data_IF_117953849620
#
_entry.id   IF_117953849620
#
_cell.length_a   1.000
_cell.length_b   1.000
_cell.length_c   1.000
_cell.angle_alpha   90.00
_cell.angle_beta   90.00
_cell.angle_gamma   90.00
#
_symmetry.space_group_name_H-M   'P 1'
#
loop_
_entity.id
_entity.type
_entity.pdbx_description
1 polymer ?
#
# COMPACT_ATOMS: atom_id res chain seq x y z
N UNK A 1 15.47 5.37 -20.40
CA UNK A 1 14.40 6.10 -21.04
C UNK A 1 14.00 7.68 -20.56
N UNK A 2 13.96 7.75 -19.35
CA UNK A 2 13.54 9.34 -18.73
C UNK A 2 14.23 10.01 -19.69
N UNK A 3 15.69 10.11 -19.00
CA UNK A 3 16.35 10.90 -19.36
C UNK A 3 16.63 11.14 -21.15
N UNK A 4 16.72 10.40 -22.00
CA UNK A 4 16.56 10.30 -23.22
C UNK A 4 15.36 10.24 -23.89
N UNK A 5 14.31 10.87 -23.45
CA UNK A 5 13.11 10.62 -23.45
C UNK A 5 12.34 9.51 -24.70
N UNK A 6 13.03 8.71 -24.90
CA UNK A 6 13.01 7.04 -25.19
C UNK A 6 12.08 6.43 -24.62
N UNK A 7 10.85 5.65 -25.24
CA UNK A 7 9.82 4.62 -24.62
C UNK A 7 10.51 3.58 -24.42
N UNK A 8 10.63 2.80 -23.39
CA UNK A 8 10.83 1.85 -22.76
C UNK A 8 10.72 0.54 -23.72
N UNK A 9 11.62 -0.05 -24.09
CA UNK A 9 11.15 -0.72 -25.38
C UNK A 9 10.23 -1.78 -25.08
N UNK A 10 9.31 -2.25 -25.98
CA UNK A 10 8.42 -3.30 -25.79
C UNK A 10 8.99 -4.45 -25.46
N UNK A 11 8.52 -5.33 -24.90
CA UNK A 11 8.42 -6.89 -24.61
C UNK A 11 7.38 -7.28 -24.54
N UNK A 12 7.45 -8.58 -25.42
CA UNK A 12 6.19 -9.37 -25.66
C UNK A 12 6.04 -10.28 -24.17
N UNK A 13 7.28 -10.25 -23.31
CA UNK A 13 6.88 -11.15 -22.08
C UNK A 13 6.14 -10.25 -20.94
N UNK A 14 5.89 -8.81 -20.96
CA UNK A 14 4.69 -8.03 -20.75
C UNK A 14 3.46 -8.47 -20.48
N UNK A 15 3.15 -8.92 -22.10
CA UNK A 15 2.22 -9.52 -22.32
C UNK A 15 2.05 -10.50 -22.19
N UNK A 16 2.39 -11.81 -22.23
CA UNK A 16 2.61 -13.25 -22.54
C UNK A 16 2.19 -13.32 -20.48
N UNK A 17 2.60 -12.86 -19.51
CA UNK A 17 2.35 -12.22 -18.40
C UNK A 17 1.38 -11.69 -18.10
N UNK A 18 0.73 -11.10 -18.59
CA UNK A 18 -0.81 -10.64 -18.35
C UNK A 18 -1.49 -11.32 -19.11
N UNK A 19 -1.57 -11.93 -19.95
CA UNK A 19 -2.56 -12.93 -20.85
C UNK A 19 -2.56 -14.15 -19.71
N UNK A 20 -1.46 -14.86 -19.03
CA UNK A 20 -1.22 -16.05 -18.16
C UNK A 20 -1.71 -15.64 -16.53
N UNK A 21 -1.95 -14.28 -16.87
CA UNK A 21 -2.32 -13.99 -15.13
C UNK A 21 -4.03 -14.18 -15.21
N UNK A 22 -4.40 -15.17 -13.84
CA UNK A 22 -5.45 -14.88 -13.87
C UNK A 22 -6.40 -13.75 -12.59
N UNK A 23 -5.37 -13.02 -11.76
CA UNK A 23 -5.79 -12.69 -10.50
C UNK A 23 -4.58 -11.26 -10.62
N UNK A 24 -4.61 -10.17 -10.55
CA UNK A 24 -4.24 -8.90 -10.01
C UNK A 24 -4.05 -8.79 -8.40
N UNK A 25 -2.99 -8.62 -7.90
CA UNK A 25 -2.58 -8.48 -6.72
C UNK A 25 -2.10 -6.53 -6.57
N UNK A 26 -2.22 -5.77 -5.97
CA UNK A 26 -2.29 -4.66 -6.25
C UNK A 26 -1.87 -3.78 -5.15
N UNK A 27 -0.91 -3.55 -5.03
CA UNK A 27 -0.52 -2.71 -3.02
C UNK A 27 -0.65 -1.60 -3.95
N UNK A 28 -1.37 -0.50 -3.10
CA UNK A 28 -1.72 1.01 -3.17
C UNK A 28 -0.50 1.39 -1.56
N UNK A 29 0.59 1.86 -1.62
CA UNK A 29 1.33 2.44 -0.43
C UNK A 29 0.94 3.70 -0.03
N UNK A 30 0.57 4.62 -0.82
CA UNK A 30 0.97 5.96 -0.81
C UNK A 30 -0.28 6.43 -1.02
N UNK A 31 -0.47 8.11 -1.02
CA UNK A 31 -1.64 8.71 -1.53
C UNK A 31 -0.75 10.19 -1.97
N UNK A 32 0.67 9.73 -2.32
CA UNK A 32 1.76 10.91 -2.82
C UNK A 32 2.03 10.73 -4.11
N UNK A 33 2.32 11.44 -5.48
CA UNK A 33 2.97 11.12 -6.17
C UNK A 33 3.98 12.10 -6.50
N UNK A 34 5.02 11.78 -6.99
CA UNK A 34 6.09 12.43 -7.41
C UNK A 34 5.99 13.01 -8.86
N UNK A 35 6.29 14.38 -9.10
CA UNK A 35 5.87 14.84 -10.38
C UNK A 35 7.50 15.78 -11.41
N UNK A 36 8.01 14.87 -12.10
CA UNK A 36 9.12 16.22 -13.03
C UNK A 36 8.34 16.19 -14.43
N UNK A 37 8.47 17.26 -14.64
CA UNK A 37 8.30 17.82 -16.37
C UNK A 37 7.00 17.24 -16.70
N UNK A 38 6.33 16.79 -15.62
CA UNK A 38 4.47 16.21 -16.15
C UNK A 38 4.91 14.58 -16.15
N UNK A 39 5.89 14.04 -16.04
CA UNK A 39 5.99 12.77 -15.85
C UNK A 39 5.82 12.33 -13.81
N UNK A 40 5.38 11.06 -13.96
CA UNK A 40 5.37 10.30 -12.86
C UNK A 40 6.59 9.37 -12.49
N UNK A 41 7.08 10.08 -10.90
CA UNK A 41 8.41 9.32 -10.80
C UNK A 41 8.34 8.13 -9.75
N UNK A 42 8.84 7.28 -9.73
CA UNK A 42 8.66 6.44 -8.69
C UNK A 42 9.54 7.30 -6.94
N UNK A 43 9.06 6.91 -6.45
CA UNK A 43 9.74 8.01 -4.55
C UNK A 43 11.04 7.12 -4.68
N UNK A 44 11.60 6.12 -5.03
CA UNK A 44 13.15 5.52 -4.89
C UNK A 44 14.26 5.96 -6.00
N UNK A 45 13.64 7.16 -6.75
CA UNK A 45 14.55 7.95 -7.74
C UNK A 45 14.80 9.17 -7.01
N UNK A 46 13.64 9.57 -6.24
CA UNK A 46 14.09 10.94 -6.57
C UNK A 46 14.09 11.32 -4.81
N UNK A 47 13.90 10.19 -3.90
CA UNK A 47 13.50 10.66 -2.27
C UNK A 47 14.85 10.37 -1.68
N UNK A 48 15.43 11.73 -1.20
CA UNK A 48 16.83 11.91 -0.75
C UNK A 48 17.35 11.39 0.52
N UNK A 49 15.94 10.72 1.22
CA UNK A 49 16.01 10.15 2.61
C UNK A 49 16.77 8.31 2.15
N UNK A 50 16.61 8.13 1.00
CA UNK A 50 16.80 6.76 0.53
C UNK A 50 17.98 6.69 -0.18
N UNK A 51 18.94 5.69 -0.08
CA UNK A 51 19.90 5.47 -0.98
C UNK A 51 19.71 5.44 -2.10
N UNK A 52 18.83 4.90 -2.80
CA UNK A 52 18.47 4.72 -4.28
C UNK A 52 18.02 5.56 -5.44
N UNK A 53 18.09 6.99 -5.54
CA UNK A 53 18.37 8.22 -5.89
C UNK A 53 20.20 8.26 -6.48
N UNK A 54 21.00 8.08 -6.13
CA UNK A 54 22.59 8.00 -5.82
C UNK A 54 22.69 8.34 -7.55
N UNK A 55 22.54 7.98 -7.97
CA UNK A 55 22.12 7.65 -10.32
C UNK A 55 21.42 8.67 -10.85
N UNK A 56 20.41 9.47 -9.66
CA UNK A 56 18.83 10.71 -10.43
C UNK A 56 20.22 11.62 -10.69
N UNK A 57 20.00 12.70 -11.61
CA UNK A 57 20.45 13.75 -11.86
C UNK A 57 20.30 14.90 -11.00
N UNK A 58 21.01 15.59 -10.30
CA UNK A 58 20.46 16.33 -9.18
C UNK A 58 19.21 17.55 -9.30
N UNK A 59 19.55 17.82 -11.10
CA UNK A 59 18.27 18.50 -11.43
C UNK A 59 16.89 18.12 -11.13
N UNK A 60 17.27 16.47 -12.03
CA UNK A 60 15.99 15.84 -11.32
C UNK A 60 15.06 15.76 -9.78
N UNK A 61 15.87 15.19 -9.05
CA UNK A 61 15.78 15.65 -7.37
C UNK A 61 15.24 16.94 -7.67
N UNK A 62 15.75 18.02 -7.81
CA UNK A 62 15.80 19.09 -7.16
C UNK A 62 14.29 20.01 -7.24
N UNK A 63 13.81 19.51 -8.99
CA UNK A 63 13.31 20.21 -9.68
C UNK A 63 11.33 18.76 -9.40
N UNK A 64 11.82 17.94 -8.91
CA UNK A 64 10.54 17.00 -8.51
C UNK A 64 9.46 17.81 -7.38
N UNK A 65 8.29 17.43 -7.72
CA UNK A 65 7.54 18.04 -7.08
C UNK A 65 6.41 16.86 -6.24
N UNK A 66 6.60 16.58 -5.31
CA UNK A 66 5.60 15.85 -4.40
C UNK A 66 4.21 16.15 -3.90
N UNK A 67 3.40 15.89 -4.49
CA UNK A 67 1.90 15.92 -4.41
C UNK A 67 1.17 14.73 -3.72
N UNK A 68 0.35 15.72 -2.60
CA UNK A 68 -1.02 14.68 -2.24
C UNK A 68 -1.72 14.76 -3.30
N UNK A 69 -2.57 13.55 -3.61
CA UNK A 69 -3.36 13.02 -4.08
C UNK A 69 -5.03 13.40 -3.18
N UNK A 70 -6.02 13.76 -4.10
CA UNK A 70 -7.26 13.86 -3.18
C UNK A 70 -7.99 12.86 -3.52
N UNK A 71 -8.93 12.54 -2.92
CA UNK A 71 -10.07 11.48 -3.33
C UNK A 71 -10.02 10.97 -4.30
N UNK A 72 -10.36 12.61 -4.91
CA UNK A 72 -11.70 11.85 -6.40
C UNK A 72 -10.23 11.52 -7.22
N UNK A 73 -8.93 11.84 -7.46
CA UNK A 73 -7.85 11.54 -7.79
C UNK A 73 -7.54 9.96 -7.72
N UNK A 74 -7.75 9.56 -6.50
CA UNK A 74 -7.62 8.10 -6.02
C UNK A 74 -8.90 7.23 -6.78
N UNK A 75 -9.98 7.45 -6.65
CA UNK A 75 -11.09 6.66 -7.09
C UNK A 75 -11.09 6.90 -8.55
N UNK A 76 -10.37 7.94 -9.32
CA UNK A 76 -10.53 8.25 -10.80
C UNK A 76 -8.97 7.12 -11.18
N UNK A 77 -8.17 6.72 -10.16
CA UNK A 77 -6.40 5.95 -10.81
C UNK A 77 -7.15 4.61 -10.41
N UNK A 78 -7.96 4.20 -9.46
CA UNK A 78 -8.61 2.98 -9.16
C UNK A 78 -9.30 2.57 -10.39
N UNK A 79 -10.21 3.43 -10.62
CA UNK A 79 -11.58 3.30 -12.34
C UNK A 79 -10.54 2.88 -13.27
N UNK A 80 -9.55 3.78 -13.49
CA UNK A 80 -8.39 3.48 -14.70
C UNK A 80 -7.77 1.91 -14.50
N UNK A 81 -7.09 2.10 -13.52
CA UNK A 81 -6.52 0.64 -13.21
C UNK A 81 -7.45 -0.30 -13.48
N UNK A 82 -8.60 -0.36 -13.38
CA UNK A 82 -9.53 -1.48 -12.93
C UNK A 82 -9.96 -1.50 -14.93
N UNK A 83 -10.18 -0.32 -15.82
CA UNK A 83 -10.48 -0.63 -16.95
C UNK A 83 -9.12 -1.29 -17.74
N UNK A 84 -8.03 -0.85 -17.55
CA UNK A 84 -7.00 -1.26 -18.03
C UNK A 84 -6.61 -2.54 -17.81
N UNK A 85 -6.99 -3.31 -16.84
CA UNK A 85 -7.07 -4.49 -15.89
C UNK A 85 -7.90 -5.42 -16.67
N UNK A 86 -9.10 -5.01 -17.15
CA UNK A 86 -10.06 -5.49 -17.36
C UNK A 86 -9.59 -6.44 -18.45
N UNK A 87 -10.91 -7.70 -18.96
CA UNK A 87 -11.44 -8.72 -17.59
C UNK A 87 -10.98 -9.06 -16.42
N UNK A 88 -9.69 -9.04 -16.24
CA UNK A 88 -8.52 -9.98 -15.31
C UNK A 88 -9.20 -9.38 -13.94
N UNK A 89 -9.21 -10.28 -12.99
CA UNK A 89 -9.57 -9.87 -11.44
C UNK A 89 -8.79 -9.31 -10.76
N UNK A 90 -9.05 -8.36 -9.47
CA UNK A 90 -8.45 -7.91 -9.31
C UNK A 90 -8.55 -7.86 -7.17
N UNK A 91 -7.39 -7.39 -6.84
CA UNK A 91 -7.46 -7.80 -5.35
C UNK A 91 -6.23 -6.38 -4.98
N UNK A 92 -7.34 -5.62 -4.56
CA UNK A 92 -6.91 -4.16 -3.87
C UNK A 92 -6.41 -4.19 -2.10
N UNK A 93 -4.62 -3.96 -2.26
CA UNK A 93 -4.33 -4.37 -0.99
C UNK A 93 -3.50 -2.92 -0.33
N UNK A 94 -3.93 -2.62 0.83
CA UNK A 94 -3.58 -1.29 1.22
C UNK A 94 -1.62 -1.74 2.12
N UNK A 95 -0.73 -0.49 2.05
CA UNK A 95 0.33 -0.61 2.55
C UNK A 95 0.20 -1.22 4.77
N UNK A 96 1.08 -2.34 5.03
CA UNK A 96 0.50 -2.47 6.28
C UNK A 96 0.98 -0.98 7.25
N UNK A 97 0.00 -0.96 7.99
CA UNK A 97 -0.22 0.08 9.06
C UNK A 97 0.77 -0.01 10.27
N UNK A 98 1.73 -0.39 10.32
CA UNK A 98 2.89 -0.43 11.51
C UNK A 98 2.50 0.56 12.58
N UNK A 99 2.65 0.86 13.72
CA UNK A 99 3.13 1.48 14.52
C UNK A 99 4.23 1.65 15.10
N UNK A 100 4.67 3.35 15.38
CA UNK A 100 5.69 4.20 15.30
C UNK A 100 5.68 4.24 16.68
N UNK A 101 7.01 4.13 17.31
CA UNK A 101 7.19 4.97 18.96
C UNK A 101 7.82 5.98 18.45
N UNK A 102 6.81 6.92 18.59
CA UNK A 102 6.94 8.55 18.89
C UNK A 102 7.38 8.84 20.43
N UNK A 103 8.44 9.68 20.91
CA UNK A 103 8.61 9.63 22.34
C UNK A 103 8.00 11.62 22.35
N UNK A 104 7.18 11.58 21.57
CA UNK A 104 6.03 12.94 21.55
C UNK A 104 4.86 12.99 21.19
N UNK A 105 3.96 12.98 22.33
CA UNK A 105 2.23 13.53 22.53
C UNK A 105 1.73 14.03 21.42
N UNK A 106 0.59 13.68 20.84
CA UNK A 106 -0.96 14.39 20.31
C UNK A 106 -2.08 14.08 20.49
N UNK A 107 -2.98 14.24 21.12
CA UNK A 107 -3.92 14.08 21.18
C UNK A 107 -5.03 12.80 20.26
N UNK A 108 -5.16 11.71 20.97
CA UNK A 108 -6.19 10.32 20.43
C UNK A 108 -7.53 11.14 19.74
N UNK A 109 -8.13 11.12 18.56
CA UNK A 109 -9.03 11.43 17.71
C UNK A 109 -9.92 10.33 18.08
N UNK A 110 -10.85 10.19 18.92
CA UNK A 110 -11.90 9.12 18.83
C UNK A 110 -13.19 9.35 18.21
N UNK A 111 -12.62 8.81 17.23
CA UNK A 111 -13.89 9.08 15.59
C UNK A 111 -13.49 7.99 14.71
N UNK A 112 -13.30 6.45 14.87
CA UNK A 112 -13.51 5.32 14.10
C UNK A 112 -13.51 4.44 15.01
N UNK A 113 -14.93 4.18 15.69
CA UNK A 113 -15.94 3.12 16.20
C UNK A 113 -17.22 2.67 15.82
N UNK A 114 -17.51 3.54 14.38
CA UNK A 114 -18.95 3.13 13.50
C UNK A 114 -18.67 2.85 12.28
N UNK A 115 -17.51 2.99 11.62
CA UNK A 115 -17.83 2.72 10.47
C UNK A 115 -17.32 0.86 10.15
N UNK A 116 -16.91 0.42 10.76
CA UNK A 116 -15.99 -0.91 11.18
C UNK A 116 -16.96 -1.50 11.94
N UNK A 117 -18.26 -1.76 12.28
CA UNK A 117 -19.60 -2.53 12.88
C UNK A 117 -20.21 -3.36 11.52
N UNK A 118 -20.02 -3.08 10.37
CA UNK A 118 -20.78 -3.19 9.38
C UNK A 118 -19.71 -3.96 9.02
N UNK A 119 -18.49 -4.50 9.02
CA UNK A 119 -17.44 -5.60 8.50
C UNK A 119 -17.17 -6.64 9.32
N UNK A 120 -17.99 -6.67 10.20
CA UNK A 120 -17.74 -7.62 11.49
C UNK A 120 -18.26 -8.97 11.69
N UNK A 121 -19.65 -9.38 10.54
CA UNK A 121 -20.58 -10.79 10.97
C UNK A 121 -19.50 -11.82 10.67
N UNK A 122 -18.58 -12.04 10.55
CA UNK A 122 -17.65 -13.37 10.61
C UNK A 122 -16.89 -13.71 11.59
N UNK A 123 -16.49 -13.11 12.45
CA UNK A 123 -15.49 -13.80 13.74
C UNK A 123 -15.70 -12.83 15.04
N UNK A 124 -15.80 -13.66 16.15
CA UNK A 124 -15.49 -13.22 17.47
C UNK A 124 -14.84 -14.85 17.67
N UNK A 125 -14.35 -14.66 18.77
CA UNK A 125 -13.18 -13.63 19.30
C UNK A 125 -12.06 -14.74 19.53
N UNK A 126 -10.98 -14.11 19.74
CA UNK A 126 -9.94 -14.22 21.20
C UNK A 126 -9.02 -13.07 20.84
N UNK A 127 -8.47 -12.43 21.93
CA UNK A 127 -7.37 -11.38 22.23
C UNK A 127 -6.72 -10.13 21.20
N UNK A 128 -7.54 -9.10 21.43
CA UNK A 128 -7.17 -7.67 21.02
C UNK A 128 -5.75 -7.60 20.97
N UNK A 129 -4.47 -7.98 20.54
CA UNK A 129 -2.84 -7.62 21.09
C UNK A 129 -3.02 -5.89 20.47
N UNK A 130 -2.75 -5.08 21.40
CA UNK A 130 -3.00 -3.67 20.91
C UNK A 130 -1.54 -3.30 21.16
N UNK A 131 -0.48 -3.53 20.30
CA UNK A 131 0.20 -2.56 20.36
C UNK A 131 0.46 -1.27 21.11
N UNK A 132 1.79 -1.00 21.93
CA UNK A 132 1.67 0.20 22.59
C UNK A 132 2.58 1.30 21.50
N UNK A 133 1.63 2.38 20.91
CA UNK A 133 2.10 3.11 20.31
C UNK A 133 1.28 4.11 19.56
N UNK A 134 1.01 4.83 18.70
CA UNK A 134 0.69 5.41 17.45
C UNK A 134 0.92 4.84 16.03
N UNK A 135 0.00 4.31 15.23
CA UNK A 135 -0.19 4.23 14.17
C UNK A 135 0.28 5.66 13.08
N UNK A 136 0.43 5.23 11.68
CA UNK A 136 0.78 6.34 10.79
C UNK A 136 -0.82 7.25 10.47
N UNK A 137 -0.95 8.10 10.84
CA UNK A 137 -2.25 8.66 10.41
C UNK A 137 -2.78 9.05 8.75
N UNK A 138 -1.58 9.25 8.04
CA UNK A 138 -1.84 9.22 6.94
C UNK A 138 -2.20 7.85 5.84
N UNK A 139 -1.57 6.79 6.74
CA UNK A 139 -1.67 5.38 6.53
C UNK A 139 -2.99 5.11 6.56
N UNK A 140 -3.61 5.44 7.91
CA UNK A 140 -5.20 5.38 8.12
C UNK A 140 -5.89 5.29 7.15
N UNK A 141 -5.79 6.72 7.18
CA UNK A 141 -6.43 7.50 6.20
C UNK A 141 -6.37 7.11 4.59
N UNK A 142 -5.00 6.73 4.07
CA UNK A 142 -5.05 5.89 3.06
C UNK A 142 -6.42 4.49 3.29
N UNK A 143 -5.53 3.89 4.19
CA UNK A 143 -6.67 2.47 4.15
C UNK A 143 -8.43 1.82 4.11
N UNK A 144 -9.02 3.32 5.00
CA UNK A 144 -10.24 3.63 4.92
C UNK A 144 -10.48 4.17 3.23
N UNK A 145 -9.71 5.20 2.75
CA UNK A 145 -10.10 5.66 1.38
C UNK A 145 -10.16 4.13 0.22
N UNK A 146 -9.41 3.59 0.53
CA UNK A 146 -9.27 2.58 -0.70
C UNK A 146 -10.11 1.22 -0.35
N UNK A 147 -10.44 1.33 0.87
CA UNK A 147 -11.78 0.39 1.40
C UNK A 147 -13.00 1.28 0.60
N UNK A 148 -12.99 1.74 0.90
CA UNK A 148 -14.16 2.85 0.39
C UNK A 148 -14.68 2.55 -1.03
N UNK A 149 -13.31 3.10 -1.50
CA UNK A 149 -13.21 3.39 -3.44
C UNK A 149 -13.48 1.76 -3.73
N UNK A 150 -12.94 0.69 -3.35
CA UNK A 150 -12.96 -0.35 -3.65
C UNK A 150 -14.24 -0.84 -3.68
N UNK A 151 -15.05 -0.71 -2.66
CA UNK A 151 -16.30 -1.15 -1.96
C UNK A 151 -17.41 -1.03 -3.12
N UNK A 152 -16.94 0.54 -3.08
CA UNK A 152 -18.32 1.49 -3.95
C UNK A 152 -18.25 0.39 -5.34
N UNK A 153 -17.14 -0.21 -5.70
CA UNK A 153 -16.94 -0.71 -7.20
C UNK A 153 -17.01 -2.30 -6.78
N UNK A 154 -17.85 -3.01 -6.12
CA UNK A 154 -17.28 -4.00 -5.77
C UNK A 154 -16.40 -4.75 -5.85
N UNK A 155 -15.42 -4.33 -5.96
CA UNK A 155 -13.65 -4.89 -5.75
C UNK A 155 -13.40 -5.39 -4.50
N UNK A 156 -12.62 -6.60 -4.53
CA UNK A 156 -12.17 -7.18 -3.13
C UNK A 156 -10.55 -5.84 -2.44
N UNK A 157 -10.78 -5.32 -1.72
CA UNK A 157 -10.18 -4.99 -0.76
C UNK A 157 -9.32 -5.65 0.59
N UNK A 158 -7.92 -5.70 0.86
CA UNK A 158 -7.67 -6.37 1.85
C UNK A 158 -6.55 -5.45 2.68
N UNK A 159 -7.01 -5.41 3.89
CA UNK A 159 -5.61 -4.23 4.82
C UNK A 159 -4.89 -5.64 5.13
N UNK A 160 -3.60 -5.06 5.14
CA UNK A 160 -2.27 -6.66 5.84
C UNK A 160 -2.31 -6.21 7.35
N UNK A 161 -2.88 -5.19 7.60
CA UNK A 161 -2.59 -4.79 9.18
C UNK A 161 -3.32 -5.87 10.23
N UNK A 162 -4.23 -6.33 9.89
CA UNK A 162 -5.25 -7.17 10.43
C UNK A 162 -3.95 -8.72 11.02
N UNK A 163 -2.90 -8.78 10.48
CA UNK A 163 -2.27 -9.99 11.40
C UNK A 163 -1.31 -9.25 12.62
N UNK A 164 -1.71 -8.10 13.09
CA UNK A 164 -1.51 -7.57 14.39
C UNK A 164 -2.61 -8.03 15.38
N UNK A 165 -3.50 -8.48 15.13
CA UNK A 165 -4.76 -8.56 15.66
C UNK A 165 -3.81 -10.01 16.53
N UNK A 166 -3.06 -10.84 15.94
CA UNK A 166 -2.83 -12.43 16.28
C UNK A 166 -0.99 -12.50 16.29
N UNK A 167 -0.43 -11.20 15.83
CA UNK A 167 1.05 -11.91 16.25
C UNK A 167 1.72 -10.34 16.39
N UNK A 168 2.88 -10.17 17.75
CA UNK A 168 3.13 -9.09 17.34
C UNK A 168 4.04 -8.45 16.79
N UNK A 169 4.30 -6.89 16.44
CA UNK A 169 4.75 -6.56 15.36
C UNK A 169 6.26 -6.51 15.45
N UNK A 170 7.03 -6.70 16.08
CA UNK A 170 8.23 -7.48 16.09
C UNK A 170 8.54 -8.71 15.57
N UNK A 171 7.53 -9.44 15.45
CA UNK A 171 7.84 -10.87 15.07
C UNK A 171 7.54 -10.91 13.82
N UNK A 172 6.68 -9.79 13.03
CA UNK A 172 6.40 -9.72 11.91
C UNK A 172 6.54 -8.52 10.96
N UNK A 173 7.46 -7.77 11.43
CA UNK A 173 8.22 -6.42 10.52
C UNK A 173 9.78 -6.96 10.82
N UNK A 174 10.79 -6.35 10.66
CA UNK A 174 11.90 -6.21 10.56
C UNK A 174 12.02 -4.54 11.36
N UNK A 175 13.03 -4.59 12.20
CA UNK A 175 13.48 -3.48 12.92
C UNK A 175 14.33 -2.49 12.40
N UNK A 176 13.54 -1.42 11.68
CA UNK A 176 14.47 -0.50 10.92
C UNK A 176 15.00 0.41 11.66
N UNK A 177 15.77 1.59 11.47
CA UNK A 177 16.20 2.23 11.97
C UNK A 177 14.83 3.62 12.88
N UNK A 178 16.11 3.83 14.10
CA UNK A 178 15.13 4.62 14.76
C UNK A 178 14.41 6.09 13.69
N UNK A 179 12.87 5.96 13.58
CA UNK A 179 12.20 6.88 12.76
C UNK A 179 12.23 6.59 11.61
N UNK A 180 12.24 5.73 11.05
CA UNK A 180 12.20 5.09 9.78
C UNK A 180 11.34 4.37 10.18
N UNK A 181 9.66 4.13 9.52
CA UNK A 181 8.97 2.83 9.54
C UNK A 181 9.21 1.81 9.15
N UNK A 182 8.79 0.94 9.86
CA UNK A 182 9.23 -1.00 9.09
C UNK A 182 8.22 -0.65 7.95
N UNK A 183 8.93 -1.08 7.11
CA UNK A 183 9.04 -1.59 5.52
C UNK A 183 8.76 -3.35 5.47
N UNK A 184 9.99 -3.78 6.03
CA UNK A 184 10.10 -5.19 5.69
C UNK A 184 9.73 -5.98 6.18
N UNK A 185 9.51 -7.02 5.90
CA UNK A 185 8.62 -8.90 6.30
C UNK A 185 9.95 -9.38 7.31
N UNK A 186 10.17 -9.86 8.42
CA UNK A 186 10.84 -10.73 8.60
C UNK A 186 10.33 -12.25 8.04
N UNK A 187 11.60 -13.04 8.24
CA UNK A 187 11.08 -14.48 7.47
C UNK A 187 9.76 -14.98 7.92
N UNK A 188 9.58 -14.76 9.15
CA UNK A 188 8.09 -15.18 10.05
C UNK A 188 7.33 -14.40 9.39
N UNK A 189 7.14 -12.94 9.12
CA UNK A 189 5.84 -12.35 8.74
C UNK A 189 5.77 -12.50 7.07
N UNK A 190 6.79 -12.72 6.47
CA UNK A 190 6.52 -13.25 4.89
C UNK A 190 6.01 -14.54 4.52
N UNK A 191 6.01 -15.63 5.60
CA UNK A 191 5.49 -16.90 5.89
C UNK A 191 3.70 -16.41 6.40
N UNK A 192 3.61 -15.45 7.01
CA UNK A 192 2.10 -14.99 7.88
C UNK A 192 1.27 -14.52 6.40
N UNK A 193 2.45 -13.57 6.08
CA UNK A 193 1.81 -12.68 4.77
C UNK A 193 1.17 -13.86 3.75
N UNK A 194 1.94 -14.04 3.43
CA UNK A 194 1.30 -15.28 1.96
C UNK A 194 0.38 -15.90 2.02
N UNK A 195 0.52 -16.77 3.42
CA UNK A 195 -0.87 -17.41 3.81
C UNK A 195 -1.71 -16.47 3.89
N UNK A 196 -2.20 -15.25 4.45
CA UNK A 196 -3.32 -14.47 4.53
C UNK A 196 -3.72 -14.11 3.06
N UNK A 197 -2.45 -13.84 2.12
CA UNK A 197 -2.82 -13.31 0.62
C UNK A 197 -3.72 -14.22 0.18
N UNK A 198 -2.64 -15.85 0.37
CA UNK A 198 -3.62 -16.75 -0.45
C UNK A 198 -4.59 -17.32 0.13
N UNK A 199 -5.04 -16.74 1.28
CA UNK A 199 -6.34 -16.88 1.81
C UNK A 199 -7.39 -16.06 1.16
N UNK A 200 -7.29 -14.93 1.03
CA UNK A 200 -8.03 -13.57 0.28
C UNK A 200 -8.18 -14.22 -1.96
N UNK A 201 -6.75 -14.32 -2.19
CA UNK A 201 -6.93 -15.15 -3.49
C UNK A 201 -7.61 -16.73 -3.40
N UNK A 202 -7.55 -17.34 -2.94
CA UNK A 202 -8.52 -18.60 -2.91
C UNK A 202 -10.22 -18.00 -2.92
N UNK A 203 -10.43 -16.66 -1.98
CA UNK A 203 -12.08 -16.66 -1.87
C UNK A 203 -12.75 -15.97 -3.37
N UNK A 204 -11.96 -15.24 -4.41
CA UNK A 204 -11.97 -14.43 -5.18
C UNK A 204 -11.84 -14.99 -6.57
N UNK A 205 -10.97 -16.62 -6.35
CA UNK A 205 -10.77 -17.25 -7.40
C UNK A 205 -11.85 -18.80 -7.37
N UNK A 206 -12.65 -19.05 -5.81
CA UNK A 206 -13.67 -19.55 -5.74
C UNK A 206 -15.05 -19.44 -6.43
#
# INVERSE_FOLDING_TARGET
>A
AILNKQPVAYSDRFREQFEQTDIFVIEICSIKKYIYQGYYLHHLAVDTRLKFCSETPEKVIRETKVVRQDRSEVEEDIDEILSLIHPKKVLFVSHINAVVNNRKQGRISRACSAAVENMQRWFTPNRTYSPAGHTIASRAELIELLGEAAGKRGVPFFDPTVVFNRYRQDKVLQREEPGLPPGHYTDFGNKVMGRLYAQQIRKIMA
#
